data_IF_509717415323
#
_entry.id   IF_509717415323
#
_cell.length_a   1.000
_cell.length_b   1.000
_cell.length_c   1.000
_cell.angle_alpha   90.00
_cell.angle_beta   90.00
_cell.angle_gamma   90.00
#
_symmetry.space_group_name_H-M   'P 1'
#
loop_
_entity.id
_entity.type
_entity.pdbx_description
1 polymer ?
#
# COMPACT_ATOMS: atom_id res chain seq x y z
N UNK A 1 46.37 18.78 -30.88
CA UNK A 1 46.16 18.81 -32.62
C UNK A 1 44.29 18.44 -32.68
N UNK A 2 43.84 19.21 -33.32
CA UNK A 2 43.57 20.51 -33.65
C UNK A 2 42.34 21.34 -33.82
N UNK A 3 42.43 21.96 -33.41
CA UNK A 3 41.20 23.30 -33.60
C UNK A 3 39.98 23.31 -34.33
N UNK A 4 39.07 23.49 -34.86
CA UNK A 4 37.96 23.79 -35.25
C UNK A 4 37.50 25.14 -35.19
N UNK A 5 37.03 25.81 -36.30
CA UNK A 5 37.36 27.33 -36.10
C UNK A 5 36.43 28.04 -36.42
N UNK A 6 36.16 29.35 -35.60
CA UNK A 6 35.15 30.26 -35.20
C UNK A 6 34.69 30.40 -36.95
N UNK A 7 33.51 31.06 -37.51
CA UNK A 7 32.69 31.81 -39.05
C UNK A 7 33.67 33.23 -37.79
N UNK A 8 34.03 34.51 -39.03
CA UNK A 8 33.93 35.69 -38.69
C UNK A 8 33.13 36.25 -38.73
N UNK A 9 33.32 37.94 -37.99
CA UNK A 9 32.38 38.91 -38.38
C UNK A 9 32.73 39.46 -39.48
N UNK A 10 31.12 39.72 -39.95
CA UNK A 10 30.89 40.33 -41.28
C UNK A 10 30.29 41.32 -40.68
N UNK A 11 30.72 42.27 -39.77
CA UNK A 11 29.74 43.51 -40.28
C UNK A 11 30.05 44.76 -41.21
N UNK A 12 29.17 44.72 -42.80
CA UNK A 12 28.91 46.23 -43.00
C UNK A 12 27.46 46.43 -43.65
N UNK A 13 26.91 47.31 -43.10
CA UNK A 13 26.28 48.28 -44.55
C UNK A 13 25.59 47.59 -45.45
N UNK A 14 24.02 47.44 -45.35
CA UNK A 14 23.13 49.10 -46.07
C UNK A 14 21.72 49.36 -45.86
N UNK A 15 22.11 50.71 -45.36
CA UNK A 15 20.19 50.96 -45.01
C UNK A 15 19.70 50.78 -45.96
N UNK A 16 18.26 50.55 -45.69
CA UNK A 16 17.45 50.60 -46.64
C UNK A 16 16.12 50.46 -45.65
N UNK A 17 15.22 51.76 -45.38
CA UNK A 17 13.61 51.90 -45.27
C UNK A 17 12.98 51.13 -46.35
N UNK A 18 11.99 49.92 -45.30
CA UNK A 18 10.22 50.45 -45.45
C UNK A 18 9.78 49.25 -45.20
N UNK A 19 8.48 49.13 -44.57
CA UNK A 19 7.53 48.37 -44.54
C UNK A 19 7.02 47.43 -43.38
N UNK A 20 6.61 47.68 -42.65
CA UNK A 20 5.28 47.83 -42.03
C UNK A 20 4.63 45.71 -42.13
N UNK A 21 4.99 44.82 -40.97
CA UNK A 21 4.07 43.99 -40.65
C UNK A 21 4.23 43.38 -39.36
N UNK A 22 3.37 44.25 -38.24
CA UNK A 22 3.52 43.78 -36.57
C UNK A 22 2.50 42.75 -36.73
N UNK A 23 3.30 41.41 -36.85
CA UNK A 23 2.50 40.52 -36.35
C UNK A 23 1.83 40.49 -35.06
N UNK A 24 0.71 40.66 -35.01
CA UNK A 24 0.40 40.54 -33.25
C UNK A 24 -0.36 38.94 -33.37
N UNK A 25 0.63 38.10 -33.26
CA UNK A 25 0.51 36.75 -32.61
C UNK A 25 -0.50 37.13 -31.24
N UNK A 26 -1.66 37.24 -31.19
CA UNK A 26 -2.50 37.13 -30.04
C UNK A 26 -1.94 35.71 -29.24
N UNK A 27 -1.56 36.26 -27.73
CA UNK A 27 -1.36 35.07 -26.66
C UNK A 27 -3.02 34.79 -26.62
N UNK A 28 -3.08 33.60 -26.53
CA UNK A 28 -4.25 33.09 -26.13
C UNK A 28 -3.98 32.34 -24.53
N UNK A 29 -4.46 32.82 -23.33
CA UNK A 29 -3.85 32.26 -22.38
C UNK A 29 -4.45 31.10 -22.14
N UNK A 30 -3.90 29.90 -22.75
CA UNK A 30 -4.18 28.26 -22.12
C UNK A 30 -4.35 28.11 -20.69
N UNK A 31 -5.52 28.67 -20.29
CA UNK A 31 -5.60 28.60 -18.87
C UNK A 31 -5.65 26.84 -18.34
N UNK A 32 -4.36 26.36 -17.83
CA UNK A 32 -4.26 25.52 -17.46
C UNK A 32 -5.26 24.45 -16.63
N UNK A 33 -5.85 23.43 -16.64
CA UNK A 33 -7.03 23.18 -16.06
C UNK A 33 -5.73 21.89 -15.07
N UNK A 34 -5.26 22.50 -13.77
CA UNK A 34 -4.62 21.51 -13.00
C UNK A 34 -5.83 20.70 -12.26
N UNK A 35 -5.52 19.31 -13.28
CA UNK A 35 -5.96 17.91 -12.86
C UNK A 35 -5.81 17.47 -11.58
N UNK A 36 -6.20 17.99 -10.52
CA UNK A 36 -6.24 17.29 -9.33
C UNK A 36 -5.66 16.03 -8.88
N UNK A 37 -5.08 15.44 -9.41
CA UNK A 37 -4.69 13.78 -9.09
C UNK A 37 -4.99 13.76 -7.83
N UNK A 38 -6.66 13.22 -7.07
CA UNK A 38 -6.80 12.55 -5.97
C UNK A 38 -5.41 11.46 -6.08
N UNK A 39 -4.48 11.53 -4.86
CA UNK A 39 -3.43 10.89 -4.46
C UNK A 39 -4.60 9.48 -3.62
N UNK A 40 -4.43 8.26 -4.26
CA UNK A 40 -5.19 7.57 -3.79
C UNK A 40 -4.26 6.66 -2.71
N UNK A 41 -4.88 7.40 -1.30
CA UNK A 41 -4.55 7.22 0.07
C UNK A 41 -4.34 5.65 0.16
N UNK A 42 -2.86 5.16 0.50
CA UNK A 42 -2.43 4.27 0.42
C UNK A 42 -1.91 3.92 2.33
N UNK A 43 -2.81 2.97 2.37
CA UNK A 43 -2.60 2.08 3.80
C UNK A 43 -1.92 0.54 3.77
N UNK A 44 -0.74 1.04 4.18
CA UNK A 44 0.29 0.33 4.59
C UNK A 44 0.10 -0.88 5.96
N UNK A 45 0.13 -2.06 5.77
CA UNK A 45 -0.13 -2.71 7.27
C UNK A 45 0.53 -3.89 6.84
N UNK A 46 0.82 -4.14 7.78
CA UNK A 46 2.07 -5.58 7.92
C UNK A 46 1.40 -7.26 8.30
N UNK A 47 1.62 -8.18 7.38
CA UNK A 47 0.99 -9.44 7.54
C UNK A 47 0.65 -9.74 9.16
N UNK A 48 0.11 -10.54 9.67
CA UNK A 48 -0.53 -11.24 10.86
C UNK A 48 -0.78 -9.71 11.81
N UNK A 49 -0.91 -8.57 11.34
CA UNK A 49 -1.50 -7.51 12.30
C UNK A 49 -2.57 -6.52 11.91
N UNK A 50 -2.92 -5.93 13.17
CA UNK A 50 -3.95 -4.90 12.62
C UNK A 50 -3.36 -3.65 13.14
N UNK A 51 -4.23 -2.51 12.20
CA UNK A 51 -3.97 -1.12 11.99
C UNK A 51 -5.39 -0.41 12.42
N UNK A 52 -5.16 0.53 13.20
CA UNK A 52 -6.35 1.22 13.87
C UNK A 52 -6.37 2.77 12.51
N UNK A 53 -7.44 2.96 12.09
CA UNK A 53 -7.17 3.39 10.80
C UNK A 53 -8.97 4.79 11.45
N UNK A 54 -9.01 6.03 11.14
CA UNK A 54 -10.40 6.70 11.36
C UNK A 54 -11.26 6.39 10.24
N UNK A 55 -12.54 5.97 10.58
CA UNK A 55 -13.67 6.33 10.00
C UNK A 55 -13.37 7.33 8.76
N UNK A 56 -13.59 7.67 7.67
CA UNK A 56 -13.93 9.05 7.34
C UNK A 56 -15.61 9.03 7.72
N UNK A 57 -15.96 10.28 7.97
CA UNK A 57 -17.17 10.72 8.03
C UNK A 57 -18.21 10.40 7.82
N UNK A 58 -19.45 10.05 7.63
CA UNK A 58 -20.46 9.73 6.70
C UNK A 58 -20.42 8.04 6.21
N UNK A 59 -19.62 7.62 6.27
CA UNK A 59 -19.52 6.23 5.93
C UNK A 59 -20.52 5.25 6.77
N UNK A 60 -21.09 5.02 5.82
CA UNK A 60 -22.06 3.42 6.27
C UNK A 60 -22.08 2.02 5.80
N UNK A 61 -21.51 2.40 4.42
CA UNK A 61 -21.19 1.09 4.19
C UNK A 61 -19.66 0.75 3.16
N UNK A 62 -19.36 0.19 3.56
CA UNK A 62 -17.98 -0.33 3.57
C UNK A 62 -17.81 -1.58 2.66
N UNK A 63 -16.88 -1.58 1.65
CA UNK A 63 -16.52 -2.51 0.41
C UNK A 63 -15.40 -2.44 0.50
N UNK A 64 -14.90 -4.09 0.49
CA UNK A 64 -13.52 -4.44 0.56
C UNK A 64 -13.51 -5.38 -0.53
N UNK A 65 -12.39 -5.25 -1.97
CA UNK A 65 -12.54 -5.98 -2.87
C UNK A 65 -11.89 -7.05 -2.52
N UNK A 66 -11.29 -7.66 -2.01
CA UNK A 66 -10.69 -9.21 -1.59
C UNK A 66 -10.41 -9.68 0.20
N UNK A 67 -11.43 -9.75 0.88
CA UNK A 67 -11.58 -10.33 1.97
C UNK A 67 -10.55 -11.17 2.59
N UNK A 68 -9.81 -11.82 1.70
CA UNK A 68 -8.61 -12.84 1.80
C UNK A 68 -7.57 -11.90 2.07
N UNK A 69 -7.41 -10.90 1.79
CA UNK A 69 -6.36 -10.22 1.42
C UNK A 69 -6.29 -9.32 3.20
N UNK A 70 -7.16 -8.17 3.38
CA UNK A 70 -7.42 -7.59 4.08
C UNK A 70 -9.05 -7.46 4.53
N UNK A 71 -9.04 -7.44 5.89
CA UNK A 71 -10.58 -7.81 6.62
C UNK A 71 -10.66 -6.25 7.59
N UNK A 72 -12.03 -5.78 7.63
CA UNK A 72 -11.86 -4.45 8.26
C UNK A 72 -13.37 -4.54 8.77
N UNK A 73 -13.31 -4.22 10.45
CA UNK A 73 -14.05 -3.91 10.80
C UNK A 73 -14.53 -2.79 11.69
N UNK A 74 -15.54 -2.09 11.75
CA UNK A 74 -16.04 -0.91 12.52
C UNK A 74 -16.17 -0.54 13.93
N UNK A 75 -15.97 0.24 14.33
CA UNK A 75 -15.87 0.17 15.52
C UNK A 75 -16.89 1.45 16.13
N UNK A 76 -17.36 1.31 17.18
CA UNK A 76 -18.30 2.02 17.21
C UNK A 76 -18.19 3.69 17.75
N UNK A 77 -17.06 3.85 17.70
CA UNK A 77 -16.33 5.34 18.18
C UNK A 77 -15.41 5.96 16.90
N UNK A 78 -16.51 5.33 15.67
CA UNK A 78 -15.81 5.93 14.31
C UNK A 78 -14.13 5.47 13.65
N UNK A 79 -13.59 3.87 14.33
CA UNK A 79 -12.67 3.75 14.18
C UNK A 79 -12.86 2.58 13.21
N UNK A 80 -11.50 2.12 12.69
CA UNK A 80 -12.28 1.01 12.18
C UNK A 80 -10.31 0.49 12.03
N UNK A 81 -10.62 -0.92 12.37
CA UNK A 81 -9.80 -2.19 12.39
C UNK A 81 -9.27 -2.64 11.61
N UNK A 82 -8.64 -2.45 11.02
CA UNK A 82 -8.10 -3.05 9.18
C UNK A 82 -6.97 -4.51 9.24
N UNK A 83 -7.24 -5.68 9.49
CA UNK A 83 -7.16 -6.74 9.69
C UNK A 83 -6.41 -7.60 8.62
N UNK A 84 -4.82 -7.29 8.10
CA UNK A 84 -4.41 -7.93 7.08
C UNK A 84 -3.73 -9.94 7.78
N UNK A 85 -4.52 -10.06 6.67
CA UNK A 85 -4.75 -11.94 6.43
C UNK A 85 -3.99 -12.36 5.45
N UNK A 86 -3.59 -12.04 4.55
CA UNK A 86 -2.50 -12.68 3.75
C UNK A 86 -2.17 -11.45 2.43
N UNK A 87 -0.45 -11.52 1.98
CA UNK A 87 0.33 -10.75 1.66
C UNK A 87 -0.72 -10.22 -0.12
N UNK A 88 -0.46 -8.98 -0.44
CA UNK A 88 -1.31 -8.47 -1.44
C UNK A 88 -1.72 -6.80 -1.34
N UNK A 89 -2.43 -6.75 -2.54
CA UNK A 89 -3.16 -5.90 -2.34
C UNK A 89 -4.61 -5.66 -2.83
N UNK A 90 -5.04 -4.72 -2.51
CA UNK A 90 -6.76 -4.34 -2.35
C UNK A 90 -7.62 -3.26 -2.19
N UNK A 91 -8.64 -2.89 -2.89
CA UNK A 91 -9.05 -1.98 -2.54
C UNK A 91 -10.33 -1.95 -1.06
N UNK A 92 -10.43 -0.75 -0.19
CA UNK A 92 -11.40 -0.33 0.36
C UNK A 92 -11.94 0.81 -0.14
N UNK A 93 -13.17 1.12 -0.01
CA UNK A 93 -14.11 2.15 -0.60
C UNK A 93 -15.15 2.08 0.41
N UNK A 94 -15.37 3.45 0.93
CA UNK A 94 -16.53 4.18 1.80
C UNK A 94 -17.55 4.67 0.95
N UNK A 95 -18.64 4.42 1.46
CA UNK A 95 -19.74 5.01 0.72
C UNK A 95 -20.81 5.45 2.03
N UNK A 96 -21.85 6.40 1.31
CA UNK A 96 -22.56 7.61 2.05
C UNK A 96 -24.00 6.86 2.28
N UNK A 97 -24.91 7.49 2.87
CA UNK A 97 -26.36 6.81 2.73
C UNK A 97 -27.09 6.88 1.67
N UNK A 98 -26.09 7.55 0.23
CA UNK A 98 -27.23 7.71 -1.04
C UNK A 98 -26.28 6.43 -1.64
N UNK A 99 -25.37 5.95 -1.53
CA UNK A 99 -24.70 5.02 -2.20
C UNK A 99 -23.11 5.65 -3.24
N UNK A 100 -23.19 6.97 -2.31
CA UNK A 100 -21.95 8.19 -3.27
C UNK A 100 -20.91 7.55 -2.50
N UNK A 101 -19.22 7.46 -3.37
CA UNK A 101 -18.08 7.16 -2.76
C UNK A 101 -17.35 9.08 -2.34
N UNK A 102 -17.65 7.92 -0.83
CA UNK A 102 -16.77 8.95 0.37
C UNK A 102 -15.14 9.22 0.17
N UNK A 103 -14.52 8.35 0.02
CA UNK A 103 -13.44 7.68 0.13
C UNK A 103 -12.57 6.35 -0.45
N UNK A 104 -12.12 6.38 -1.43
CA UNK A 104 -11.44 5.07 -1.77
C UNK A 104 -9.62 4.90 -1.54
N UNK A 105 -9.38 4.57 -1.12
CA UNK A 105 -8.05 3.84 -0.61
C UNK A 105 -7.82 2.21 -0.80
N UNK A 106 -6.38 2.24 -1.04
CA UNK A 106 -5.58 0.91 -1.99
C UNK A 106 -4.75 0.32 0.02
N UNK A 107 -5.34 -1.17 0.08
CA UNK A 107 -4.62 -1.52 1.23
C UNK A 107 -4.06 -2.48 0.85
N UNK A 108 -2.55 -1.87 0.92
CA UNK A 108 -1.00 -3.24 1.11
C UNK A 108 -0.86 -3.66 1.86
N UNK A 109 -0.65 -5.27 1.86
CA UNK A 109 -0.45 -5.68 2.78
C UNK A 109 0.82 -6.12 2.51
N UNK A 110 2.41 -5.63 3.60
CA UNK A 110 3.64 -6.33 3.32
C UNK A 110 3.83 -7.31 4.15
N UNK A 111 4.47 -8.48 3.79
CA UNK A 111 4.87 -9.29 4.84
C UNK A 111 5.99 -9.15 5.65
N UNK A 112 6.17 -9.07 7.44
CA UNK A 112 7.28 -8.11 7.73
C UNK A 112 8.76 -9.01 7.70
N UNK A 113 9.81 -8.54 7.22
CA UNK A 113 10.47 -9.32 7.39
C UNK A 113 12.03 -9.06 8.43
N UNK A 114 11.33 -7.97 9.45
CA UNK A 114 12.05 -7.75 10.35
C UNK A 114 11.98 -9.06 11.41
N UNK A 115 13.30 -9.63 12.23
CA UNK A 115 12.41 -10.65 13.13
C UNK A 115 12.41 -12.07 12.62
N UNK A 116 12.03 -12.22 11.20
CA UNK A 116 11.20 -13.21 10.24
C UNK A 116 13.28 -14.11 9.40
N UNK A 117 13.04 -15.48 9.38
CA UNK A 117 13.99 -16.01 8.87
C UNK A 117 13.36 -17.25 7.81
N UNK A 118 13.66 -17.27 6.43
CA UNK A 118 12.94 -17.86 5.76
C UNK A 118 14.20 -18.70 5.51
N UNK A 119 14.04 -20.11 5.33
CA UNK A 119 14.70 -21.17 4.59
C UNK A 119 14.45 -21.76 3.96
N UNK A 120 15.60 -21.62 2.58
CA UNK A 120 15.27 -22.11 1.23
C UNK A 120 16.14 -23.63 1.02
N UNK A 121 15.28 -24.86 1.04
CA UNK A 121 16.32 -25.99 0.47
C UNK A 121 15.51 -26.57 -0.86
N UNK A 122 16.02 -26.18 -2.03
CA UNK A 122 15.82 -26.37 -3.53
C UNK A 122 14.34 -25.12 -3.37
N UNK A 123 13.51 -26.14 -3.44
CA UNK A 123 11.87 -25.89 -3.59
C UNK A 123 11.11 -25.68 -2.60
N UNK A 124 11.89 -26.27 -1.50
CA UNK A 124 10.81 -26.45 -0.29
C UNK A 124 10.82 -25.08 0.83
N UNK A 125 10.36 -24.11 1.34
CA UNK A 125 10.61 -23.46 2.11
C UNK A 125 10.15 -23.52 3.57
N UNK A 126 10.86 -23.37 4.51
CA UNK A 126 10.26 -23.17 5.76
C UNK A 126 10.95 -21.53 6.47
N UNK A 127 9.31 -21.10 7.08
CA UNK A 127 9.58 -20.01 7.93
C UNK A 127 9.67 -20.00 9.21
N UNK A 128 10.36 -18.93 9.68
CA UNK A 128 10.56 -19.11 11.08
C UNK A 128 10.69 -17.80 11.92
N UNK A 129 10.28 -17.58 13.18
CA UNK A 129 9.80 -15.96 13.64
C UNK A 129 10.65 -16.32 15.05
N UNK A 130 11.78 -15.15 14.81
CA UNK A 130 13.15 -14.93 15.72
C UNK A 130 12.93 -14.66 16.99
N UNK A 131 12.75 -14.22 17.98
CA UNK A 131 12.84 -13.35 18.65
C UNK A 131 13.86 -13.77 20.31
N UNK A 132 14.38 -14.09 20.76
CA UNK A 132 15.38 -14.08 20.21
C UNK A 132 15.90 -15.86 19.81
N UNK A 133 15.42 -16.42 20.31
CA UNK A 133 15.17 -18.11 19.49
C UNK A 133 14.54 -17.79 18.26
N UNK A 134 14.43 -18.75 17.18
CA UNK A 134 14.01 -18.90 16.20
C UNK A 134 12.87 -20.04 16.41
N UNK A 135 11.51 -20.17 16.48
CA UNK A 135 10.10 -20.57 16.62
C UNK A 135 9.73 -20.85 15.10
N UNK A 136 9.35 -22.17 14.68
CA UNK A 136 8.68 -22.52 13.43
C UNK A 136 7.43 -21.83 13.50
N UNK A 137 7.50 -20.92 12.44
CA UNK A 137 5.78 -20.56 12.14
C UNK A 137 5.14 -20.58 10.92
N UNK A 138 3.94 -20.16 10.52
CA UNK A 138 3.34 -20.55 9.48
C UNK A 138 2.91 -19.80 8.36
N UNK A 139 3.81 -19.53 7.11
CA UNK A 139 3.54 -18.74 6.36
C UNK A 139 3.02 -19.37 4.83
N UNK A 140 2.20 -18.58 3.71
CA UNK A 140 2.11 -18.94 2.76
C UNK A 140 3.11 -18.84 2.01
N UNK A 141 3.22 -20.43 1.54
CA UNK A 141 4.37 -20.39 0.66
C UNK A 141 5.30 -21.41 1.34
N UNK A 142 5.39 -21.91 2.59
CA UNK A 142 5.70 -23.24 3.03
C UNK A 142 5.57 -24.17 2.41
N UNK A 143 6.62 -25.07 2.78
CA UNK A 143 6.20 -26.66 2.25
C UNK A 143 5.44 -26.94 3.02
N UNK A 144 4.62 -27.85 2.52
CA UNK A 144 3.69 -28.88 3.04
C UNK A 144 4.09 -29.49 4.41
N UNK A 145 5.37 -29.88 4.44
CA UNK A 145 5.29 -30.73 5.68
C UNK A 145 5.77 -29.52 6.66
N UNK A 146 6.56 -28.68 6.56
CA UNK A 146 6.17 -27.31 7.83
C UNK A 146 5.67 -27.11 7.47
N UNK A 147 4.58 -26.69 7.19
CA UNK A 147 3.20 -26.12 7.48
C UNK A 147 2.20 -26.86 8.33
N UNK A 148 2.06 -28.29 7.73
CA UNK A 148 1.33 -29.83 8.77
C UNK A 148 1.89 -29.30 9.83
N UNK A 149 3.16 -29.57 10.03
CA UNK A 149 3.60 -30.00 11.56
C UNK A 149 3.65 -28.73 12.59
N UNK A 150 4.04 -27.58 11.70
CA UNK A 150 3.83 -26.57 12.54
C UNK A 150 2.39 -26.02 12.73
N UNK A 151 1.46 -26.70 12.11
CA UNK A 151 -0.24 -26.88 12.70
C UNK A 151 -0.52 -27.90 13.51
N UNK A 152 -0.12 -28.96 13.32
CA UNK A 152 -0.44 -30.11 14.24
C UNK A 152 0.29 -29.80 15.86
N UNK A 153 1.70 -29.19 15.74
CA UNK A 153 2.36 -28.67 17.29
C UNK A 153 0.96 -27.97 17.77
N UNK A 154 1.12 -26.67 17.14
CA UNK A 154 0.05 -26.07 17.91
C UNK A 154 -1.08 -26.65 18.10
N UNK A 155 -1.30 -27.25 17.27
CA UNK A 155 -3.12 -27.78 18.18
C UNK A 155 -2.98 -28.86 18.64
N UNK A 156 -1.59 -29.50 19.20
CA UNK A 156 -1.43 -30.48 20.36
C UNK A 156 -1.13 -29.60 21.44
N UNK A 157 -0.57 -28.59 21.67
CA UNK A 157 -0.50 -27.49 22.46
C UNK A 157 -1.75 -27.43 23.18
N UNK A 158 -2.12 -26.83 22.23
CA UNK A 158 -3.69 -26.17 22.19
C UNK A 158 -4.67 -26.96 23.16
N UNK A 159 -4.81 -28.00 23.11
CA UNK A 159 -5.97 -29.36 23.06
C UNK A 159 -4.97 -29.76 24.65
N UNK A 160 -3.54 -29.49 24.50
CA UNK A 160 -3.09 -29.94 26.37
C UNK A 160 -3.59 -28.58 26.86
N UNK A 161 -3.86 -27.25 26.47
CA UNK A 161 -4.09 -26.44 27.09
C UNK A 161 -5.46 -26.03 27.30
N UNK A 162 -6.07 -26.87 26.71
CA UNK A 162 -7.87 -26.63 26.95
C UNK A 162 -8.48 -26.38 28.47
N UNK A 163 -7.97 -26.45 29.53
CA UNK A 163 -7.96 -26.18 31.11
C UNK A 163 -8.00 -25.22 31.69
N UNK A 164 -7.25 -24.22 30.43
CA UNK A 164 -7.30 -22.72 31.43
C UNK A 164 -8.24 -21.72 30.86
N UNK A 165 -8.94 -20.95 30.88
CA UNK A 165 -10.08 -20.11 30.24
C UNK A 165 -9.18 -18.67 29.99
N UNK A 166 -9.42 -18.60 28.64
CA UNK A 166 -8.52 -17.76 27.97
C UNK A 166 -9.53 -16.65 27.86
N UNK A 167 -9.93 -15.17 28.80
CA UNK A 167 -10.49 -14.00 28.45
C UNK A 167 -10.25 -13.41 29.72
N UNK A 168 -9.70 -12.81 30.10
CA UNK A 168 -10.10 -12.06 31.33
C UNK A 168 -10.68 -10.46 31.09
N UNK A 169 -12.05 -10.26 31.36
CA UNK A 169 -13.27 -9.49 30.79
C UNK A 169 -12.45 -8.09 31.22
N UNK A 170 -12.35 -6.93 30.39
CA UNK A 170 -11.56 -5.82 30.43
C UNK A 170 -12.85 -5.54 31.60
N UNK A 171 -12.56 -4.62 32.03
CA UNK A 171 -13.51 -4.46 33.47
C UNK A 171 -13.76 -3.00 32.91
N UNK A 172 -14.50 -2.48 32.49
CA UNK A 172 -14.92 -0.67 32.53
C UNK A 172 -15.32 -0.53 33.68
#
# INVERSE_FOLDING_TARGET
MMLMPMPGRDVLRTAGLLALAVLACGFVPHAALAEEKRASDTILVSLDQAKLVKLPAGAETIVIGNPTIADVAVQKNGVMVITARSAGRTNFIALDSSGAIISESVITVTNPTQGRVVVLRGTDQSTYDCAPLCLPTVTLGDDEKHFNRSIDQVSRRDGATNQAPNAAPVKK
#
